data_IF_691933384152
#
_entry.id   IF_691933384152
#
_cell.length_a   1.000
_cell.length_b   1.000
_cell.length_c   1.000
_cell.angle_alpha   90.00
_cell.angle_beta   90.00
_cell.angle_gamma   90.00
#
_symmetry.space_group_name_H-M   'P 1'
#
loop_
_entity.id
_entity.type
_entity.pdbx_description
1 polymer ?
#
# COMPACT_ATOMS: atom_id res chain seq x y z
N UNK A 1 11.31 -0.24 -26.43
CA UNK A 1 10.15 -1.39 -25.88
C UNK A 1 10.01 -1.49 -24.51
N UNK A 2 10.44 -1.27 -23.36
CA UNK A 2 10.85 -1.27 -21.91
C UNK A 2 10.21 -2.77 -21.73
N UNK A 3 10.81 -4.12 -21.15
CA UNK A 3 10.24 -5.27 -20.64
C UNK A 3 9.61 -4.82 -19.61
N UNK A 4 8.26 -4.76 -19.35
CA UNK A 4 7.59 -4.74 -18.77
C UNK A 4 8.32 -6.33 -17.67
N UNK A 5 9.11 -6.45 -16.50
CA UNK A 5 9.59 -6.76 -15.62
C UNK A 5 7.86 -7.37 -14.98
N UNK A 6 7.78 -8.91 -15.11
CA UNK A 6 6.27 -9.86 -14.62
C UNK A 6 6.35 -9.04 -13.26
N UNK A 7 5.73 -8.92 -12.83
CA UNK A 7 5.22 -8.78 -11.56
C UNK A 7 4.78 -9.93 -10.66
N UNK A 8 6.17 -10.48 -10.21
CA UNK A 8 5.77 -12.15 -9.94
C UNK A 8 4.39 -11.91 -8.58
N UNK A 9 3.38 -12.61 -8.71
CA UNK A 9 2.79 -13.37 -8.02
C UNK A 9 2.74 -14.10 -7.05
N UNK A 10 2.75 -13.53 -5.43
CA UNK A 10 3.00 -14.64 -4.58
C UNK A 10 2.60 -15.96 -4.84
N UNK A 11 3.76 -16.91 -4.58
CA UNK A 11 3.39 -18.35 -5.21
C UNK A 11 2.22 -19.03 -3.98
N UNK A 12 1.96 -18.86 -3.03
CA UNK A 12 1.02 -19.42 -2.51
C UNK A 12 -0.61 -18.47 -1.78
N UNK A 13 -1.83 -18.99 -1.95
CA UNK A 13 -2.72 -17.84 -1.70
C UNK A 13 -2.48 -17.66 -0.53
N UNK A 14 -3.36 -16.16 -0.82
CA UNK A 14 -3.43 -15.54 1.13
C UNK A 14 -5.19 -15.76 1.35
N UNK A 15 -5.56 -15.85 2.81
CA UNK A 15 -6.89 -16.45 3.41
C UNK A 15 -7.54 -15.00 2.98
N UNK A 16 -8.93 -15.09 2.30
CA UNK A 16 -9.62 -13.86 2.85
C UNK A 16 -9.65 -13.47 3.90
N UNK A 17 -9.99 -14.16 4.93
CA UNK A 17 -9.51 -13.21 6.78
C UNK A 17 -8.59 -12.61 6.92
N UNK A 18 -7.14 -13.17 6.19
CA UNK A 18 -6.06 -12.48 6.24
C UNK A 18 -6.10 -10.91 5.39
N UNK A 19 -6.44 -11.14 4.22
CA UNK A 19 -6.38 -10.01 3.35
C UNK A 19 -7.35 -9.12 4.18
N UNK A 20 -9.05 -9.49 4.37
CA UNK A 20 -9.92 -8.21 5.08
C UNK A 20 -9.03 -8.06 7.01
N UNK A 21 -8.03 -8.22 7.22
CA UNK A 21 -7.52 -7.66 8.52
C UNK A 21 -6.75 -6.69 7.67
N UNK A 22 -5.56 -7.02 6.83
CA UNK A 22 -5.01 -6.05 6.18
C UNK A 22 -5.64 -4.94 5.58
N UNK A 23 -6.35 -4.75 4.96
CA UNK A 23 -7.24 -3.89 4.85
C UNK A 23 -7.69 -2.71 5.68
N UNK A 24 -8.26 -3.51 6.61
CA UNK A 24 -8.37 -2.66 8.04
C UNK A 24 -7.43 -2.22 9.04
N UNK A 25 -6.87 -3.00 8.95
CA UNK A 25 -4.97 -2.28 9.18
C UNK A 25 -4.53 -1.04 8.58
N UNK A 26 -4.45 -1.50 7.16
CA UNK A 26 -3.87 0.13 6.57
C UNK A 26 -5.01 0.95 6.59
N UNK A 27 -6.26 0.94 6.71
CA UNK A 27 -7.73 1.88 6.66
C UNK A 27 -6.67 2.59 8.23
N UNK A 28 -6.96 2.09 9.64
CA UNK A 28 -6.50 2.46 10.37
C UNK A 28 -5.19 3.21 9.90
N UNK A 29 -4.06 2.58 9.74
CA UNK A 29 -2.43 3.51 9.78
C UNK A 29 -3.12 4.78 8.93
N UNK A 30 -3.63 4.92 7.77
CA UNK A 30 -4.26 5.99 6.89
C UNK A 30 -4.73 7.32 7.92
N UNK A 31 -5.54 6.71 8.27
CA UNK A 31 -6.50 7.56 9.45
C UNK A 31 -5.76 7.91 10.50
N UNK A 32 -4.93 7.50 11.17
CA UNK A 32 -3.75 7.69 12.21
C UNK A 32 -2.59 8.94 11.42
N UNK A 33 -2.25 8.29 10.25
CA UNK A 33 -1.56 9.83 9.13
C UNK A 33 -2.16 10.96 9.10
N UNK A 34 -3.38 10.95 8.89
CA UNK A 34 -4.49 11.53 8.80
C UNK A 34 -4.50 12.69 9.82
N UNK A 35 -4.88 12.05 10.98
CA UNK A 35 -5.08 12.94 12.30
C UNK A 35 -3.37 13.30 13.08
N UNK A 36 -2.63 13.02 12.44
CA UNK A 36 -0.99 13.48 13.11
C UNK A 36 -1.29 12.64 14.65
N UNK A 37 -1.71 11.42 14.59
CA UNK A 37 -1.77 10.71 15.74
C UNK A 37 -0.54 9.87 15.75
N UNK A 38 0.36 9.65 14.43
CA UNK A 38 1.40 8.54 14.32
C UNK A 38 2.56 9.63 14.65
N UNK A 39 3.66 8.89 15.80
CA UNK A 39 5.05 9.76 15.99
C UNK A 39 5.67 9.85 14.50
N UNK A 40 6.74 10.69 14.64
CA UNK A 40 7.64 10.93 13.67
C UNK A 40 8.43 10.40 12.85
N UNK A 41 8.97 9.49 14.54
CA UNK A 41 9.70 8.09 14.70
C UNK A 41 9.25 7.05 13.46
N UNK A 42 7.83 7.10 13.72
CA UNK A 42 7.24 5.66 13.00
C UNK A 42 6.67 5.56 12.03
N UNK A 43 6.19 6.60 11.65
CA UNK A 43 6.25 7.48 9.93
C UNK A 43 7.18 6.99 9.34
N UNK A 44 8.43 7.57 9.95
CA UNK A 44 9.58 7.66 9.00
C UNK A 44 10.13 5.83 8.45
N UNK A 45 9.78 5.27 9.99
CA UNK A 45 10.13 3.45 9.79
C UNK A 45 9.01 3.06 8.59
N UNK A 46 7.92 3.97 8.19
CA UNK A 46 6.82 2.86 7.72
C UNK A 46 7.30 3.13 6.65
N UNK A 47 7.47 4.69 6.05
CA UNK A 47 8.32 4.90 4.95
C UNK A 47 9.18 4.11 4.40
N UNK A 48 10.39 4.20 4.97
CA UNK A 48 11.56 3.13 4.69
C UNK A 48 11.17 1.76 4.12
N UNK A 49 10.08 1.23 5.16
CA UNK A 49 9.03 -0.26 4.58
C UNK A 49 8.98 0.00 3.50
N UNK A 50 8.02 0.86 2.74
CA UNK A 50 7.33 1.37 1.55
C UNK A 50 8.57 1.57 0.80
N UNK A 51 9.69 2.12 1.01
CA UNK A 51 10.65 2.40 -0.20
C UNK A 51 11.39 0.93 -0.17
N UNK A 52 11.59 0.33 0.99
CA UNK A 52 12.18 -0.65 0.14
C UNK A 52 11.28 -2.18 -0.45
N UNK A 53 10.07 -2.28 -0.47
CA UNK A 53 9.15 -2.97 -0.83
C UNK A 53 9.22 -2.27 -2.47
N UNK A 54 9.73 -1.35 -2.94
CA UNK A 54 9.39 -0.50 -4.00
C UNK A 54 7.83 0.26 -3.90
N UNK A 55 7.25 0.51 -3.12
CA UNK A 55 5.97 0.85 -3.00
C UNK A 55 5.52 2.52 -2.86
N UNK A 56 7.29 3.42 -2.51
CA UNK A 56 7.20 4.78 -2.28
C UNK A 56 8.54 5.11 -2.90
N UNK A 57 8.52 6.01 -3.56
CA UNK A 57 9.88 6.85 -4.27
C UNK A 57 10.96 6.89 -2.97
N UNK A 58 12.38 6.73 -3.00
CA UNK A 58 13.04 7.06 -1.61
C UNK A 58 12.56 9.30 -2.00
N UNK A 59 12.56 9.27 -0.52
CA UNK A 59 12.57 10.80 -0.22
C UNK A 59 11.02 11.41 -0.09
N UNK A 60 10.13 10.45 -0.72
CA UNK A 60 8.61 10.81 -0.67
C UNK A 60 8.42 11.71 0.60
N UNK A 61 6.86 12.77 0.40
CA UNK A 61 6.77 13.47 1.54
C UNK A 61 5.49 12.36 2.20
N UNK A 62 4.85 13.44 3.66
CA UNK A 62 3.85 12.70 3.93
C UNK A 62 2.13 12.56 3.48
N UNK A 63 2.57 13.41 2.08
CA UNK A 63 1.69 12.80 1.19
C UNK A 63 1.39 11.84 0.24
N UNK A 64 3.02 11.57 0.06
CA UNK A 64 3.31 10.40 -0.69
C UNK A 64 3.37 9.24 0.18
N UNK A 65 3.52 8.94 1.15
CA UNK A 65 3.46 7.82 2.46
C UNK A 65 1.82 7.77 1.98
N UNK A 66 0.90 8.36 2.40
CA UNK A 66 -0.69 8.04 2.56
C UNK A 66 -0.70 7.70 1.36
N UNK A 67 -0.42 8.38 0.08
CA UNK A 67 -0.75 7.97 -1.10
C UNK A 67 -0.38 6.53 -1.47
N UNK A 68 0.49 6.30 -1.10
CA UNK A 68 1.34 4.70 -0.90
C UNK A 68 0.26 3.94 -0.15
N UNK A 69 -0.22 4.44 1.04
CA UNK A 69 -1.10 3.13 1.98
C UNK A 69 -2.15 3.25 1.27
N UNK A 70 -2.97 3.94 1.17
CA UNK A 70 -4.11 3.97 0.39
C UNK A 70 -3.94 2.97 -0.98
N UNK A 71 -3.25 3.23 -2.10
CA UNK A 71 -2.75 2.49 -2.93
C UNK A 71 -3.03 0.84 -2.46
N UNK A 72 -2.01 0.69 -1.80
CA UNK A 72 -1.57 -0.53 -1.57
C UNK A 72 -3.31 -1.08 -0.50
N UNK A 73 -3.68 -0.38 0.20
CA UNK A 73 -5.01 -1.14 0.50
C UNK A 73 -6.33 -0.97 -0.68
N UNK A 74 -5.95 -0.64 -1.53
CA UNK A 74 -7.12 -0.83 -2.45
C UNK A 74 -6.79 -1.87 -3.49
N UNK A 75 -5.04 -2.15 -3.56
CA UNK A 75 -4.71 -3.34 -3.98
C UNK A 75 -5.18 -4.87 -3.54
N UNK A 76 -5.19 -4.52 -2.12
CA UNK A 76 -5.42 -5.85 -1.29
C UNK A 76 -7.03 -6.16 -1.41
N UNK A 77 -7.91 -4.78 -1.63
CA UNK A 77 -9.80 -4.82 -1.47
C UNK A 77 -9.80 -5.47 -2.80
N UNK A 78 -8.73 -5.18 -4.30
CA UNK A 78 -9.15 -5.92 -5.40
C UNK A 78 -8.71 -7.15 -5.60
N UNK A 79 -7.64 -7.38 -4.71
CA UNK A 79 -7.13 -9.08 -4.76
C UNK A 79 -8.48 -9.79 -3.68
N UNK A 80 -9.17 -9.25 -3.03
CA UNK A 80 -10.33 -9.44 -2.49
C UNK A 80 -11.54 -10.07 -2.96
N UNK A 81 -11.55 -9.49 -3.97
CA UNK A 81 -12.36 -9.16 -5.05
C UNK A 81 -14.03 -8.04 -4.76
N UNK A 82 -13.29 -7.06 -4.00
CA UNK A 82 -13.96 -6.16 -3.88
C UNK A 82 -14.63 -5.28 -5.27
N UNK A 83 -13.25 -5.43 -6.12
CA UNK A 83 -13.72 -4.60 -7.28
C UNK A 83 -13.26 -5.78 -8.08
N UNK A 84 -14.05 -5.04 -9.88
CA UNK A 84 -14.28 -6.10 -11.13
C UNK A 84 -12.43 -6.16 -11.76
N UNK A 85 -12.38 -4.31 -11.60
CA UNK A 85 -11.25 -4.20 -12.21
C UNK A 85 -9.66 -3.27 -11.05
N UNK A 86 -8.83 -3.61 -10.94
CA UNK A 86 -8.09 -2.69 -10.36
C UNK A 86 -8.13 -1.08 -10.17
N UNK A 87 -8.43 -0.53 -9.62
CA UNK A 87 -8.15 1.39 -9.42
C UNK A 87 -6.68 1.53 -9.67
N UNK A 88 -7.20 2.04 -11.04
CA UNK A 88 -5.82 2.27 -11.50
C UNK A 88 -5.54 4.37 -10.98
N UNK A 89 -4.76 4.36 -9.86
CA UNK A 89 -3.95 5.65 -9.43
C UNK A 89 -3.07 5.66 -10.62
N UNK A 90 -3.12 5.93 -11.71
CA UNK A 90 -1.62 6.50 -12.75
C UNK A 90 -0.70 7.10 -12.35
N UNK A 91 0.32 7.54 -12.96
CA UNK A 91 1.69 7.11 -12.89
C UNK A 91 2.33 7.46 -12.18
N UNK A 92 3.45 6.80 -11.60
CA UNK A 92 4.52 7.49 -10.99
C UNK A 92 5.64 8.72 -11.82
#
# INVERSE_FOLDING_TARGET
MSTGASEAVAPRPCRTSDLSFMIRLMALLEGELLAGGIPARLADRVRRHLETADLLSPGGTDRDLRQSINELNHRLRHTLGEYDEPTTTVPR
#
